data_IF_292114950604
#
_entry.id   IF_292114950604
#
_cell.length_a   1.000
_cell.length_b   1.000
_cell.length_c   1.000
_cell.angle_alpha   90.00
_cell.angle_beta   90.00
_cell.angle_gamma   90.00
#
_symmetry.space_group_name_H-M   'P 1'
#
loop_
_entity.id
_entity.type
_entity.pdbx_description
1 polymer ?
#
# COMPACT_ATOMS: atom_id res chain seq x y z
N UNK A 1 16.59 26.84 11.66
CA UNK A 1 18.14 26.67 11.46
C UNK A 1 18.09 24.71 11.00
N UNK A 2 17.24 23.96 11.87
CA UNK A 2 17.60 22.67 11.52
C UNK A 2 16.59 22.37 10.29
N UNK A 3 15.49 22.84 9.72
CA UNK A 3 15.16 22.36 8.87
C UNK A 3 15.59 22.72 7.32
N UNK A 4 16.36 23.83 7.49
CA UNK A 4 17.33 23.90 5.94
C UNK A 4 18.69 23.23 6.01
N UNK A 5 19.12 22.38 7.20
CA UNK A 5 20.36 21.85 6.81
C UNK A 5 20.36 20.28 6.93
N UNK A 6 18.93 19.98 7.10
CA UNK A 6 18.68 18.92 7.24
C UNK A 6 17.72 17.66 6.16
N UNK A 7 16.93 18.96 5.44
CA UNK A 7 15.94 18.33 4.19
C UNK A 7 16.87 17.57 3.12
N UNK A 8 16.23 16.71 3.27
CA UNK A 8 16.64 15.88 2.45
C UNK A 8 16.05 15.59 1.20
N UNK A 9 15.84 15.30 0.04
CA UNK A 9 15.29 15.21 -1.00
C UNK A 9 14.70 13.82 -1.09
N UNK A 10 15.03 13.01 -0.04
CA UNK A 10 14.09 11.62 0.05
C UNK A 10 13.13 12.04 0.54
N UNK A 11 13.19 13.15 1.92
CA UNK A 11 11.70 13.22 2.48
C UNK A 11 10.39 13.95 1.72
N UNK A 12 9.54 12.83 1.33
CA UNK A 12 8.58 13.03 0.60
C UNK A 12 7.20 13.73 1.65
N UNK A 13 7.48 13.65 3.05
CA UNK A 13 6.25 14.50 4.12
C UNK A 13 6.23 15.47 3.45
N UNK A 14 5.45 16.34 3.44
CA UNK A 14 4.92 17.81 3.22
C UNK A 14 4.58 18.30 4.85
N UNK A 15 4.89 19.92 5.44
CA UNK A 15 4.26 20.76 6.53
C UNK A 15 3.21 21.10 6.93
N UNK A 16 2.34 20.16 8.19
CA UNK A 16 1.31 20.50 8.43
C UNK A 16 1.11 21.92 8.89
N UNK A 17 1.81 22.87 8.84
CA UNK A 17 2.25 24.37 9.38
C UNK A 17 0.97 25.22 8.89
N UNK A 18 0.79 24.97 7.44
CA UNK A 18 0.21 25.49 6.61
C UNK A 18 -1.54 25.54 6.96
N UNK A 19 -1.71 24.22 7.46
CA UNK A 19 -3.04 23.85 8.11
C UNK A 19 -3.39 24.35 9.50
N UNK A 20 -2.53 25.37 9.72
CA UNK A 20 -2.53 25.60 11.32
C UNK A 20 -3.04 27.42 11.01
N UNK A 21 -2.82 27.34 10.37
CA UNK A 21 -2.71 28.80 9.68
C UNK A 21 -3.77 29.20 8.79
N UNK A 22 -4.15 28.33 7.61
CA UNK A 22 -4.92 28.42 6.46
C UNK A 22 -5.62 26.96 6.82
N UNK A 23 -6.68 26.87 6.68
CA UNK A 23 -7.79 25.63 6.00
C UNK A 23 -7.28 25.02 4.34
N UNK A 24 -5.96 24.73 4.81
CA UNK A 24 -5.47 24.30 3.01
C UNK A 24 -5.63 23.12 3.05
N UNK A 25 -6.30 22.43 2.34
CA UNK A 25 -5.87 21.07 1.51
C UNK A 25 -4.34 20.59 1.45
N UNK A 26 -3.62 19.91 2.17
CA UNK A 26 -2.24 19.79 1.93
C UNK A 26 -2.16 18.15 0.80
N UNK A 27 -3.59 17.37 0.06
CA UNK A 27 -3.25 15.83 0.01
C UNK A 27 -4.94 16.16 -1.09
N UNK A 28 -4.81 15.74 -1.70
CA UNK A 28 -6.10 14.92 -2.37
C UNK A 28 -6.47 13.77 -2.16
N UNK A 29 -5.90 12.80 -1.29
CA UNK A 29 -6.12 11.45 -1.18
C UNK A 29 -4.85 11.04 -0.17
N UNK A 30 -5.11 10.02 0.49
CA UNK A 30 -4.34 9.40 1.74
C UNK A 30 -4.70 7.57 1.25
N UNK A 31 -3.41 6.95 1.15
CA UNK A 31 -3.56 5.44 1.04
C UNK A 31 -2.57 5.02 2.81
N UNK A 32 -3.40 3.92 3.09
CA UNK A 32 -3.39 3.46 3.90
C UNK A 32 -3.13 1.58 4.01
N UNK A 33 -3.15 0.58 5.09
CA UNK A 33 -3.26 -0.55 5.36
C UNK A 33 -2.34 -1.18 6.11
N UNK A 34 -2.46 -2.81 6.10
CA UNK A 34 -1.72 -3.58 6.72
C UNK A 34 -1.08 -4.40 5.66
N UNK A 35 0.22 -4.78 5.70
CA UNK A 35 1.25 -5.88 4.45
C UNK A 35 -0.23 -7.10 4.67
N UNK A 36 -0.04 -7.34 3.26
CA UNK A 36 -0.99 -8.52 2.84
C UNK A 36 -2.35 -8.48 2.78
N UNK A 37 -2.62 -7.28 3.73
CA UNK A 37 -4.42 -7.16 3.62
C UNK A 37 -4.83 -6.18 2.24
N UNK A 38 -5.84 -5.51 2.84
CA UNK A 38 -6.90 -4.30 1.94
C UNK A 38 -5.95 -2.98 1.53
N UNK A 39 -5.57 -2.59 0.44
CA UNK A 39 -4.94 -1.08 0.69
C UNK A 39 -6.72 -0.36 0.45
N UNK A 40 -6.49 0.84 1.17
CA UNK A 40 -7.50 1.49 2.03
C UNK A 40 -6.94 3.23 1.17
N UNK A 41 -7.91 3.98 0.79
CA UNK A 41 -7.30 5.12 0.27
C UNK A 41 -9.02 6.31 1.02
N UNK A 42 -8.15 7.30 1.28
CA UNK A 42 -9.40 8.47 1.89
C UNK A 42 -8.84 9.76 0.95
N UNK A 43 -9.87 10.07 0.76
CA UNK A 43 -10.04 11.39 -0.12
C UNK A 43 -10.74 12.30 1.20
N UNK A 44 -10.60 12.54 2.28
CA UNK A 44 -11.17 13.16 3.26
C UNK A 44 -12.28 13.52 3.75
N UNK A 45 -12.87 12.76 2.56
CA UNK A 45 -14.86 12.73 2.72
C UNK A 45 -15.25 11.33 2.77
N UNK A 46 -14.44 10.39 1.73
CA UNK A 46 -14.30 8.98 1.31
C UNK A 46 -13.65 8.15 1.47
N UNK A 47 -14.36 7.16 2.33
CA UNK A 47 -12.80 6.00 2.61
C UNK A 47 -13.21 4.81 2.05
N UNK A 48 -12.45 4.41 1.13
CA UNK A 48 -12.70 2.76 0.54
C UNK A 48 -11.68 1.79 1.00
N UNK A 49 -12.31 0.64 1.07
CA UNK A 49 -11.24 -0.35 1.67
C UNK A 49 -11.49 -1.38 0.04
N UNK A 50 -10.51 -1.55 -0.90
CA UNK A 50 -10.19 -2.52 -1.73
C UNK A 50 -9.39 -3.84 -1.42
N UNK A 51 -9.58 -4.54 -1.50
CA UNK A 51 -9.20 -5.70 -0.75
C UNK A 51 -8.76 -6.70 -2.09
N UNK A 52 -7.90 -7.69 -1.81
CA UNK A 52 -7.05 -8.38 -2.93
C UNK A 52 -8.02 -9.18 -3.44
N UNK A 53 -8.11 -9.61 -4.90
CA UNK A 53 -8.72 -10.09 -5.52
C UNK A 53 -8.10 -11.60 -6.28
N UNK A 54 -6.87 -12.05 -5.16
CA UNK A 54 -6.46 -13.39 -5.54
C UNK A 54 -5.94 -13.68 -4.07
N UNK A 55 -5.60 -15.02 -3.82
CA UNK A 55 -5.29 -15.59 -2.22
C UNK A 55 -4.16 -14.82 -1.79
N UNK A 56 -4.26 -15.27 -0.16
CA UNK A 56 -3.69 -14.19 0.80
C UNK A 56 -1.97 -13.87 0.64
N UNK A 57 -1.52 -15.50 0.22
CA UNK A 57 -0.26 -15.15 -0.16
C UNK A 57 0.13 -14.95 -1.75
N UNK A 58 -0.64 -15.00 -2.16
CA UNK A 58 -0.53 -14.78 -3.56
C UNK A 58 -0.19 -13.39 -4.14
N UNK A 59 1.07 -13.10 -4.87
CA UNK A 59 1.44 -11.65 -5.31
C UNK A 59 1.81 -11.17 -3.91
N UNK A 60 2.11 -11.48 -3.01
CA UNK A 60 2.64 -10.69 -1.62
C UNK A 60 4.08 -10.94 -1.41
N UNK A 61 4.69 -10.11 -1.54
CA UNK A 61 6.37 -10.07 -1.94
C UNK A 61 6.86 -9.05 -0.50
N UNK A 62 7.96 -9.57 0.33
CA UNK A 62 8.39 -8.40 0.78
C UNK A 62 9.66 -7.65 0.17
N UNK A 63 9.86 -5.95 0.46
CA UNK A 63 11.17 -5.69 -0.39
C UNK A 63 11.87 -5.22 0.95
N UNK A 64 13.55 -5.51 1.20
CA UNK A 64 13.89 -4.99 1.74
C UNK A 64 15.28 -4.26 1.45
N UNK A 65 16.04 -3.76 1.73
CA UNK A 65 17.48 -3.22 2.14
C UNK A 65 18.38 -4.00 2.78
N UNK A 66 17.50 -4.54 3.77
CA UNK A 66 18.23 -5.07 5.06
C UNK A 66 17.57 -6.76 5.40
N UNK A 67 18.81 -7.35 5.45
CA UNK A 67 18.96 -8.61 5.64
C UNK A 67 18.21 -9.14 7.16
N UNK A 68 17.43 -8.14 7.59
CA UNK A 68 16.46 -8.35 8.64
C UNK A 68 15.07 -7.64 8.81
N UNK A 69 14.25 -8.02 9.74
CA UNK A 69 13.09 -7.39 9.69
C UNK A 69 13.29 -6.56 11.48
N UNK A 70 12.23 -5.21 11.45
CA UNK A 70 12.40 -4.39 12.60
C UNK A 70 12.40 -5.08 13.92
N UNK A 71 12.03 -6.51 14.62
CA UNK A 71 12.32 -7.37 15.42
C UNK A 71 13.29 -8.82 15.35
N UNK A 72 13.05 -8.87 14.47
CA UNK A 72 13.92 -10.76 14.07
C UNK A 72 15.11 -10.40 12.86
N UNK A 73 15.51 -11.44 12.62
CA UNK A 73 16.36 -11.62 11.30
C UNK A 73 15.56 -12.74 10.58
N UNK A 74 15.84 -12.83 9.61
CA UNK A 74 15.03 -13.83 7.99
C UNK A 74 15.49 -15.07 8.92
N UNK A 75 14.92 -16.00 8.54
CA UNK A 75 15.77 -17.67 8.75
C UNK A 75 15.90 -17.94 7.19
N UNK A 76 16.93 -18.56 8.08
CA UNK A 76 17.75 -19.47 6.58
C UNK A 76 16.70 -19.94 5.26
N UNK A 77 15.59 -20.49 5.79
CA UNK A 77 14.24 -21.04 4.94
C UNK A 77 14.00 -19.89 3.92
N UNK A 78 13.68 -18.57 4.28
CA UNK A 78 13.22 -17.70 4.06
C UNK A 78 14.34 -16.73 2.99
N UNK A 79 15.60 -16.78 3.32
CA UNK A 79 16.87 -16.70 2.71
C UNK A 79 17.01 -17.68 1.45
N UNK A 80 16.58 -18.77 1.59
CA UNK A 80 16.75 -19.73 0.52
C UNK A 80 15.85 -19.23 -0.46
N UNK A 81 14.39 -18.64 -0.85
CA UNK A 81 13.82 -18.22 -1.47
C UNK A 81 13.88 -17.19 -1.41
N UNK A 82 14.88 -16.05 -1.55
CA UNK A 82 14.88 -14.68 -1.50
C UNK A 82 15.58 -14.66 -2.85
N UNK A 83 15.25 -13.52 -3.60
CA UNK A 83 15.66 -13.00 -5.00
C UNK A 83 16.21 -11.54 -4.96
N UNK A 84 17.08 -11.04 -5.73
CA UNK A 84 17.29 -9.82 -6.11
C UNK A 84 16.31 -9.48 -6.94
N UNK A 85 16.00 -8.21 -6.58
CA UNK A 85 14.89 -7.44 -7.16
C UNK A 85 15.71 -5.89 -8.00
N UNK A 86 15.11 -5.24 -9.51
CA UNK A 86 15.82 -4.06 -10.08
C UNK A 86 15.47 -3.49 -8.42
N UNK A 87 16.36 -1.72 -8.08
CA UNK A 87 16.15 -0.97 -7.56
C UNK A 87 14.74 -0.31 -7.58
N UNK A 88 14.26 0.27 -6.87
CA UNK A 88 13.38 1.31 -7.41
C UNK A 88 13.47 2.21 -7.12
N UNK A 89 12.81 3.63 -7.61
CA UNK A 89 13.35 4.72 -7.73
C UNK A 89 14.00 5.35 -6.44
N UNK A 90 13.68 5.48 -5.46
CA UNK A 90 13.71 5.69 -4.16
C UNK A 90 14.91 5.15 -3.23
N UNK A 91 15.49 3.51 -3.60
CA UNK A 91 16.68 2.85 -3.60
C UNK A 91 18.06 3.65 -4.34
N UNK A 92 17.75 4.52 -4.99
CA UNK A 92 18.89 5.32 -5.86
C UNK A 92 19.77 4.20 -6.56
N UNK A 93 19.46 3.08 -7.02
CA UNK A 93 19.96 2.16 -8.23
C UNK A 93 20.71 1.17 -7.15
N UNK A 94 20.44 1.25 -5.62
CA UNK A 94 20.44 -0.40 -5.27
C UNK A 94 19.46 -1.24 -5.51
N UNK A 95 19.60 -2.01 -5.78
CA UNK A 95 18.73 -3.71 -5.59
C UNK A 95 18.32 -3.94 -3.99
N UNK A 96 16.93 -4.38 -4.35
CA UNK A 96 16.35 -4.85 -3.02
C UNK A 96 16.31 -6.38 -2.89
N UNK A 97 16.16 -7.05 -1.49
CA UNK A 97 15.64 -8.63 -1.72
C UNK A 97 14.60 -7.90 -1.74
N UNK A 98 13.81 -9.21 -2.59
CA UNK A 98 12.74 -9.36 -2.39
C UNK A 98 12.44 -11.28 -2.31
N UNK A 99 11.40 -11.49 -0.87
CA UNK A 99 11.07 -12.00 -0.30
C UNK A 99 9.72 -12.88 -0.44
N UNK A 100 9.38 -13.94 -0.39
CA UNK A 100 7.54 -14.40 -0.40
C UNK A 100 7.22 -13.89 1.16
N UNK A 101 6.64 -13.94 1.45
CA UNK A 101 5.80 -13.59 3.39
C UNK A 101 5.94 -14.59 4.00
N UNK A 102 6.36 -14.86 5.02
CA UNK A 102 6.16 -15.58 6.35
C UNK A 102 4.61 -16.11 6.06
N UNK A 103 4.65 -17.35 5.84
CA UNK A 103 3.53 -18.10 5.97
C UNK A 103 3.70 -19.32 7.33
N UNK A 104 2.35 -19.46 7.46
CA UNK A 104 2.06 -20.23 8.64
C UNK A 104 1.89 -22.00 7.77
N UNK A 105 1.58 -23.01 8.91
CA UNK A 105 1.54 -24.16 7.89
C UNK A 105 0.78 -24.61 6.63
N UNK A 106 -0.36 -23.71 7.21
CA UNK A 106 -1.96 -23.26 6.06
C UNK A 106 -1.88 -22.48 4.85
N UNK A 107 -0.12 -22.26 4.69
CA UNK A 107 0.21 -21.16 3.87
C UNK A 107 -0.25 -19.70 3.95
N UNK A 108 -0.91 -19.52 5.29
CA UNK A 108 -1.14 -17.96 5.31
C UNK A 108 -0.24 -17.25 5.79
N UNK A 109 -0.54 -15.80 4.91
CA UNK A 109 0.98 -14.78 5.89
C UNK A 109 0.88 -14.58 6.96
N UNK A 110 2.17 -14.61 7.89
CA UNK A 110 1.59 -14.99 9.36
C UNK A 110 1.05 -13.37 9.74
N UNK A 111 1.18 -12.21 8.98
CA UNK A 111 0.77 -11.08 9.13
C UNK A 111 -0.62 -10.52 9.22
N UNK A 112 -1.17 -11.67 8.41
CA UNK A 112 -2.75 -11.58 8.16
C UNK A 112 -3.92 -12.60 8.96
N UNK A 113 -2.92 -13.52 10.15
CA UNK A 113 -3.72 -14.43 10.66
C UNK A 113 -4.35 -13.81 11.39
N UNK A 114 -5.80 -14.20 11.22
CA UNK A 114 -6.87 -14.41 11.53
C UNK A 114 -8.24 -12.91 10.99
N UNK A 115 -7.44 -12.36 9.61
CA UNK A 115 -8.05 -11.58 8.79
C UNK A 115 -8.85 -12.59 8.06
N UNK A 116 -10.44 -12.02 7.93
CA UNK A 116 -11.18 -13.18 7.06
C UNK A 116 -10.77 -12.55 5.77
N UNK A 117 -10.60 -13.55 5.10
CA UNK A 117 -10.30 -12.89 3.79
C UNK A 117 -11.51 -13.32 2.51
N UNK A 118 -11.64 -14.43 2.61
CA UNK A 118 -12.84 -15.52 1.94
C UNK A 118 -14.07 -14.00 1.49
N UNK A 119 -14.48 -13.74 3.29
CA UNK A 119 -15.84 -12.98 3.03
C UNK A 119 -15.64 -11.42 2.83
N UNK A 120 -14.52 -10.92 2.65
CA UNK A 120 -14.29 -9.68 2.31
C UNK A 120 -14.58 -9.20 1.13
N UNK A 121 -15.36 -8.04 1.05
CA UNK A 121 -16.18 -7.62 -0.46
C UNK A 121 -15.03 -5.74 -0.45
N UNK A 122 -14.65 -5.19 -1.27
CA UNK A 122 -14.27 -4.10 -1.26
C UNK A 122 -16.25 -2.89 -1.01
N UNK A 123 -15.50 -2.35 -0.26
CA UNK A 123 -16.47 -1.03 0.75
C UNK A 123 -16.18 0.27 0.60
N UNK A 124 -17.09 1.30 0.01
CA UNK A 124 -17.30 2.45 0.16
C UNK A 124 -17.92 3.23 1.11
N UNK A 125 -17.39 3.95 1.91
CA UNK A 125 -18.21 4.69 2.86
C UNK A 125 -17.86 6.46 2.88
N UNK A 126 -19.11 7.11 3.05
CA UNK A 126 -19.14 8.73 2.94
C UNK A 126 -18.78 8.93 4.70
N UNK A 127 -17.45 9.30 5.13
CA UNK A 127 -17.48 9.97 6.60
C UNK A 127 -18.24 10.95 7.21
N UNK A 128 -18.81 11.46 6.10
CA UNK A 128 -19.49 12.88 6.56
C UNK A 128 -20.80 12.51 7.46
N UNK A 129 -21.22 11.50 6.26
CA UNK A 129 -22.93 11.27 6.84
C UNK A 129 -22.51 9.47 7.81
N UNK A 130 -21.74 8.71 7.53
CA UNK A 130 -21.09 7.90 8.33
C UNK A 130 -20.03 7.47 8.78
N UNK A 131 -19.50 8.30 9.88
CA UNK A 131 -18.13 8.51 10.39
C UNK A 131 -17.95 6.95 11.25
N UNK A 132 -18.64 5.92 11.70
CA UNK A 132 -18.70 4.79 11.81
C UNK A 132 -18.35 4.00 10.55
N UNK A 133 -18.05 4.15 9.52
CA UNK A 133 -18.33 3.26 8.55
C UNK A 133 -18.77 2.03 8.89
N UNK A 134 -20.56 2.27 9.10
CA UNK A 134 -21.64 0.93 8.99
C UNK A 134 -22.16 0.72 8.19
N UNK A 135 -21.83 1.15 7.54
CA UNK A 135 -22.89 1.88 6.12
C UNK A 135 -22.58 1.69 4.69
N UNK A 136 -21.97 0.34 4.15
CA UNK A 136 -21.57 0.68 2.87
C UNK A 136 -21.84 1.61 1.60
N UNK A 137 -21.30 2.93 1.06
CA UNK A 137 -22.48 2.76 -0.13
C UNK A 137 -22.40 2.20 -1.59
N UNK A 138 -23.43 2.17 -2.33
CA UNK A 138 -23.26 1.72 -3.71
C UNK A 138 -23.47 2.60 -4.65
N UNK A 139 -21.97 3.15 -4.85
CA UNK A 139 -21.87 4.64 -5.80
C UNK A 139 -20.45 4.00 -6.71
N UNK A 140 -21.17 3.44 -7.88
CA UNK A 140 -19.62 2.77 -8.58
C UNK A 140 -18.50 3.89 -9.49
N UNK A 141 -19.13 5.15 -9.58
CA UNK A 141 -18.60 6.34 -10.11
C UNK A 141 -17.06 6.82 -9.20
N UNK A 142 -17.81 6.87 -7.59
CA UNK A 142 -17.10 7.19 -6.76
C UNK A 142 -16.01 5.82 -6.37
N UNK A 143 -16.51 4.79 -6.62
CA UNK A 143 -15.32 3.67 -6.33
C UNK A 143 -14.60 3.24 -7.34
N UNK A 144 -14.76 3.73 -8.49
CA UNK A 144 -13.88 4.09 -9.83
C UNK A 144 -12.70 5.16 -9.34
N UNK A 145 -12.95 6.64 -9.16
CA UNK A 145 -12.46 7.89 -8.60
C UNK A 145 -11.57 7.01 -7.59
N UNK A 146 -12.03 6.20 -6.73
CA UNK A 146 -10.68 6.23 -5.19
C UNK A 146 -10.05 4.71 -5.96
N UNK A 147 -10.48 3.91 -6.72
CA UNK A 147 -9.45 3.13 -7.23
C UNK A 147 -7.98 3.51 -8.27
N UNK A 148 -8.68 5.18 -9.01
CA UNK A 148 -7.76 5.55 -9.75
C UNK A 148 -6.55 6.32 -8.77
N UNK A 149 -7.40 6.97 -7.33
CA UNK A 149 -6.40 7.08 -6.37
C UNK A 149 -5.56 6.43 -5.99
N UNK A 150 -5.87 5.18 -5.98
CA UNK A 150 -4.83 3.93 -5.36
C UNK A 150 -3.96 3.48 -6.36
N UNK A 151 -3.80 3.49 -7.77
CA UNK A 151 -3.31 3.62 -9.00
C UNK A 151 -2.02 4.66 -8.55
N UNK A 152 -2.51 6.00 -8.86
CA UNK A 152 -1.97 6.96 -9.08
C UNK A 152 -0.73 6.78 -7.71
N UNK A 153 -1.20 6.73 -6.14
CA UNK A 153 -0.13 6.42 -5.76
C UNK A 153 1.08 5.33 -5.77
N UNK A 154 0.21 4.43 -6.55
CA UNK A 154 1.57 3.11 -6.81
C UNK A 154 2.15 3.74 -7.68
N UNK A 155 1.88 4.58 -8.44
CA UNK A 155 3.12 4.88 -9.60
C UNK A 155 3.69 5.83 -9.28
N UNK A 156 3.33 6.69 -8.10
CA UNK A 156 4.20 7.86 -7.26
C UNK A 156 5.14 6.91 -6.53
N UNK A 157 4.95 5.64 -6.26
CA UNK A 157 5.64 5.20 -4.82
C UNK A 157 6.50 4.11 -5.80
N UNK A 158 6.79 3.76 -7.17
CA UNK A 158 7.22 2.96 -7.94
C UNK A 158 6.41 1.55 -7.54
N UNK A 159 5.37 0.84 -7.70
CA UNK A 159 4.51 -0.14 -6.91
C UNK A 159 5.23 -1.19 -8.03
N UNK A 160 5.81 -2.23 -7.84
CA UNK A 160 5.78 -3.64 -8.01
C UNK A 160 4.63 -4.14 -8.73
N UNK A 161 5.18 -4.51 -10.14
CA UNK A 161 3.95 -5.62 -11.17
C UNK A 161 3.18 -6.54 -10.53
N UNK A 162 3.45 -6.90 -9.32
CA UNK A 162 2.68 -8.06 -8.87
C UNK A 162 1.26 -7.12 -7.81
N UNK A 163 2.25 -6.27 -7.36
CA UNK A 163 0.86 -5.18 -6.38
C UNK A 163 -0.44 -5.13 -7.51
N UNK A 164 -0.10 -4.76 -8.42
CA UNK A 164 -1.22 -4.74 -9.28
C UNK A 164 -2.05 -5.60 -9.38
N UNK A 165 -1.27 -6.97 -9.92
CA UNK A 165 -2.07 -7.63 -10.54
C UNK A 165 -2.72 -8.39 -8.42
N UNK A 166 -2.08 -8.44 -7.82
CA UNK A 166 -2.80 -8.49 -6.41
C UNK A 166 -4.18 -7.82 -6.46
N UNK A 167 -3.98 -6.95 -6.64
CA UNK A 167 -5.51 -5.70 -6.50
C UNK A 167 -6.49 -5.86 -7.64
N UNK A 168 -6.13 -6.69 -8.52
CA UNK A 168 -6.76 -6.50 -9.81
C UNK A 168 -6.69 -5.12 -10.85
N UNK A 169 -5.41 -4.61 -10.48
CA UNK A 169 -5.12 -2.99 -11.50
C UNK A 169 -4.37 -3.56 -12.72
N UNK A 170 -4.53 -2.69 -13.57
CA UNK A 170 -3.76 -3.04 -15.15
C UNK A 170 -2.58 -2.11 -14.68
N UNK A 171 -1.21 -2.76 -14.51
CA UNK A 171 -0.25 -1.26 -14.49
C UNK A 171 -0.08 -0.02 -15.88
N UNK A 172 -0.31 1.22 -15.82
CA UNK A 172 -0.43 1.95 -16.80
C UNK A 172 0.49 2.03 -17.61
N UNK A 173 1.93 1.46 -17.52
CA UNK A 173 2.66 1.05 -19.22
C UNK A 173 2.21 -0.35 -19.43
N UNK A 174 1.72 -1.17 -19.20
CA UNK A 174 1.42 -2.77 -19.74
C UNK A 174 -0.15 -2.16 -20.52
N UNK A 175 -1.07 -0.84 -20.48
CA UNK A 175 -2.09 -0.55 -20.49
C UNK A 175 -2.10 0.11 -22.13
N UNK A 176 -0.63 0.65 -22.74
CA UNK A 176 -0.54 1.02 -24.06
C UNK A 176 -0.09 -0.33 -24.78
N UNK A 177 -0.85 -0.91 -24.97
CA UNK A 177 -0.49 -2.04 -26.44
C UNK A 177 -1.73 -2.42 -27.22
#
# INVERSE_FOLDING_TARGET
FRRVLFRSDDVTGQSLLPLLTKDDECRDSLVFGYFGAAVNVCDGRYSYFHYPVVDAAEHLFEYTLMPTRMTARFSIRELLDATLHSSFSFTKGVPVLKLPPKTDDGGVPVEVQGMPFADQQSQLFDLQTDPGQTTPLDDPEKVMQMCQFIIDNMVKLDAPAEAYSRFGFVRPDQAVK
#
